data_IF_076559726066
#
_entry.id   IF_076559726066
#
_cell.length_a   1.000
_cell.length_b   1.000
_cell.length_c   1.000
_cell.angle_alpha   90.00
_cell.angle_beta   90.00
_cell.angle_gamma   90.00
#
_symmetry.space_group_name_H-M   'P 1'
#
loop_
_entity.id
_entity.type
_entity.pdbx_description
1 polymer ?
#
# COMPACT_ATOMS: atom_id res chain seq x y z
N UNK A 1 31.47 46.60 -49.97
CA UNK A 1 31.73 46.58 -48.74
C UNK A 1 30.74 45.18 -48.21
N UNK A 2 30.91 43.87 -48.23
CA UNK A 2 30.24 43.23 -48.14
C UNK A 2 30.29 42.46 -46.78
N UNK A 3 29.08 43.32 -45.70
CA UNK A 3 29.38 43.08 -44.21
C UNK A 3 29.06 41.51 -43.94
N UNK A 4 29.99 40.76 -43.33
CA UNK A 4 30.19 39.61 -42.72
C UNK A 4 30.03 39.32 -41.13
N UNK A 5 28.32 39.48 -40.96
CA UNK A 5 28.24 38.74 -39.58
C UNK A 5 28.35 37.35 -39.26
N UNK A 6 29.38 37.76 -38.29
CA UNK A 6 29.69 36.73 -37.54
C UNK A 6 28.55 36.55 -36.30
N UNK A 7 28.28 34.60 -37.02
CA UNK A 7 27.38 33.68 -36.01
C UNK A 7 28.47 33.67 -35.31
N UNK A 8 28.02 33.79 -33.93
CA UNK A 8 28.86 33.65 -33.12
C UNK A 8 28.08 31.48 -32.44
N UNK A 9 29.34 30.85 -32.38
CA UNK A 9 29.02 29.23 -32.50
C UNK A 9 28.66 28.59 -31.20
N UNK A 10 28.94 29.29 -29.86
CA UNK A 10 28.25 29.39 -28.74
C UNK A 10 26.54 29.16 -28.69
N UNK A 11 26.04 29.85 -29.81
CA UNK A 11 24.90 30.26 -29.39
C UNK A 11 23.61 28.36 -30.00
N UNK A 12 24.15 27.96 -31.19
CA UNK A 12 24.40 27.02 -31.94
C UNK A 12 24.33 25.68 -31.19
N UNK A 13 25.39 25.49 -30.66
CA UNK A 13 25.45 24.42 -29.49
C UNK A 13 24.72 24.33 -28.14
N UNK A 14 24.51 25.59 -27.96
CA UNK A 14 23.25 25.78 -26.51
C UNK A 14 21.93 25.36 -26.83
N UNK A 15 21.58 25.84 -28.18
CA UNK A 15 20.31 25.49 -29.14
C UNK A 15 19.89 24.10 -29.04
N UNK A 16 21.28 23.57 -29.45
CA UNK A 16 21.09 21.78 -29.51
C UNK A 16 20.99 21.23 -28.34
N UNK A 17 21.68 21.51 -27.29
CA UNK A 17 21.10 20.99 -25.96
C UNK A 17 20.35 20.94 -25.31
N UNK A 18 19.52 22.08 -25.44
CA UNK A 18 17.62 22.77 -25.11
C UNK A 18 17.04 21.54 -26.26
N UNK A 19 17.63 21.37 -26.97
CA UNK A 19 16.73 20.97 -28.05
C UNK A 19 16.64 19.27 -27.67
N UNK A 20 17.93 18.97 -26.94
CA UNK A 20 18.01 17.29 -26.52
C UNK A 20 17.32 17.10 -25.42
N UNK A 21 17.32 18.51 -24.65
CA UNK A 21 16.44 18.04 -23.40
C UNK A 21 15.20 18.33 -23.28
N UNK A 22 14.24 19.10 -24.74
CA UNK A 22 13.26 18.87 -25.07
C UNK A 22 12.58 17.94 -25.48
N UNK A 23 13.43 16.80 -25.87
CA UNK A 23 13.38 15.65 -27.22
C UNK A 23 12.69 14.63 -25.87
N UNK A 24 11.05 14.49 -26.33
CA UNK A 24 10.53 13.33 -25.53
C UNK A 24 11.60 12.13 -25.51
N UNK A 25 11.49 11.68 -23.88
CA UNK A 25 12.62 10.28 -24.28
C UNK A 25 11.49 8.91 -24.74
N UNK A 26 12.55 8.49 -25.12
CA UNK A 26 12.05 7.37 -25.80
C UNK A 26 11.51 6.08 -24.82
N UNK A 27 9.72 6.22 -24.55
CA UNK A 27 9.24 5.09 -23.59
C UNK A 27 10.02 3.94 -24.34
N UNK A 28 10.81 3.03 -23.51
CA UNK A 28 11.25 1.94 -23.70
C UNK A 28 10.76 0.81 -24.71
N UNK A 29 11.37 -0.09 -25.72
CA UNK A 29 9.99 -0.78 -26.46
C UNK A 29 9.00 -1.83 -25.42
N UNK A 30 8.30 -2.06 -25.73
CA UNK A 30 7.85 -2.86 -24.83
C UNK A 30 8.21 -4.84 -24.76
N UNK A 31 8.89 -4.96 -24.01
CA UNK A 31 9.17 -6.27 -23.50
C UNK A 31 7.99 -6.99 -23.77
N UNK A 32 7.87 -8.18 -24.19
CA UNK A 32 6.20 -8.65 -24.36
C UNK A 32 5.52 -8.67 -23.05
N UNK A 33 6.14 -8.60 -21.81
CA UNK A 33 5.48 -8.19 -20.55
C UNK A 33 4.93 -7.20 -20.59
N UNK A 34 5.16 -6.08 -20.83
CA UNK A 34 4.67 -4.45 -21.12
C UNK A 34 3.65 -4.55 -21.67
N UNK A 35 3.15 -5.40 -23.30
CA UNK A 35 2.14 -5.14 -24.08
C UNK A 35 1.09 -4.61 -23.26
N UNK A 36 0.29 -5.17 -22.51
CA UNK A 36 -0.38 -5.44 -21.92
C UNK A 36 -0.55 -3.89 -20.64
N UNK A 37 0.36 -3.16 -20.74
CA UNK A 37 0.08 -1.89 -19.33
C UNK A 37 0.10 -0.78 -20.30
N UNK A 38 -0.79 0.10 -19.89
CA UNK A 38 -1.25 1.00 -20.11
C UNK A 38 -0.10 2.42 -20.49
N UNK A 39 0.34 3.32 -20.80
CA UNK A 39 1.11 3.96 -20.98
C UNK A 39 1.79 4.88 -19.35
N UNK A 40 0.84 4.99 -18.58
CA UNK A 40 0.92 5.23 -17.21
C UNK A 40 1.33 4.45 -16.54
N UNK A 41 0.72 3.20 -16.52
CA UNK A 41 1.20 1.83 -15.40
C UNK A 41 2.53 1.43 -16.07
N UNK A 42 2.90 2.19 -17.76
CA UNK A 42 4.82 2.00 -17.89
C UNK A 42 5.58 2.52 -17.14
N UNK A 43 5.32 4.01 -17.42
CA UNK A 43 5.96 4.86 -16.66
C UNK A 43 5.71 4.73 -15.11
N UNK A 44 4.64 4.38 -14.41
CA UNK A 44 4.85 3.77 -13.11
C UNK A 44 5.97 2.93 -13.00
N UNK A 45 6.16 1.73 -13.66
CA UNK A 45 6.65 0.43 -13.28
C UNK A 45 8.67 0.97 -13.42
N UNK A 46 8.57 1.79 -14.65
CA UNK A 46 9.88 2.33 -15.00
C UNK A 46 10.64 3.12 -14.06
N UNK A 47 9.30 3.82 -13.55
CA UNK A 47 9.90 4.95 -12.32
C UNK A 47 10.31 4.18 -10.53
N UNK A 48 9.25 3.55 -10.73
CA UNK A 48 9.09 2.73 -9.03
C UNK A 48 9.90 1.16 -9.02
N UNK A 49 9.77 0.85 -10.32
CA UNK A 49 10.37 -0.91 -10.28
C UNK A 49 9.23 -1.79 -9.79
N UNK A 50 8.67 -0.69 -9.54
CA UNK A 50 7.18 -1.98 -9.07
C UNK A 50 5.85 -2.24 -10.59
N UNK A 51 5.66 -3.22 -10.78
CA UNK A 51 4.47 -3.46 -11.32
C UNK A 51 3.18 -3.85 -10.43
N UNK A 52 2.58 -2.80 -11.45
CA UNK A 52 0.95 -2.26 -11.25
C UNK A 52 0.44 -3.29 -10.80
N UNK A 53 0.33 -4.21 -11.71
CA UNK A 53 -0.39 -5.50 -10.87
C UNK A 53 -0.27 -6.24 -10.01
N UNK A 54 1.06 -5.67 -9.04
CA UNK A 54 1.88 -6.44 -7.97
C UNK A 54 0.70 -5.76 -6.83
N UNK A 55 0.07 -4.66 -7.52
CA UNK A 55 -0.70 -3.90 -5.77
C UNK A 55 -1.95 -4.18 -5.76
N UNK A 56 -2.31 -5.43 -6.80
CA UNK A 56 -3.52 -5.63 -6.40
C UNK A 56 -3.88 -7.10 -6.54
N UNK A 57 -5.32 -7.55 -5.86
CA UNK A 57 -5.57 -8.89 -6.16
C UNK A 57 -7.09 -9.15 -7.20
N UNK A 58 -6.75 -9.39 -7.79
CA UNK A 58 -7.53 -9.43 -9.25
C UNK A 58 -8.29 -10.16 -9.54
N UNK A 59 -7.83 -11.59 -10.05
CA UNK A 59 -8.50 -12.67 -10.51
C UNK A 59 -8.81 -13.79 -9.49
N UNK A 60 -9.77 -14.18 -10.38
CA UNK A 60 -10.66 -15.51 -8.60
C UNK A 60 -9.63 -16.23 -8.41
N UNK A 61 -8.47 -16.71 -8.75
CA UNK A 61 -7.60 -17.72 -8.24
C UNK A 61 -7.16 -16.73 -7.31
N UNK A 62 -6.44 -15.41 -7.33
CA UNK A 62 -5.59 -14.58 -6.16
C UNK A 62 -6.66 -14.24 -5.02
N UNK A 63 -8.46 -14.33 -5.52
CA UNK A 63 -9.25 -13.85 -4.71
C UNK A 63 -9.56 -14.84 -3.60
N UNK A 64 -10.09 -16.32 -4.06
CA UNK A 64 -10.10 -17.45 -3.23
C UNK A 64 -8.59 -17.92 -2.61
N UNK A 65 -7.49 -17.66 -2.98
CA UNK A 65 -6.32 -17.79 -2.22
C UNK A 65 -6.40 -17.01 -0.92
N UNK A 66 -7.01 -15.37 -1.25
CA UNK A 66 -6.04 -14.31 -0.17
C UNK A 66 -7.66 -14.40 1.21
N UNK A 67 -9.10 -15.57 0.67
CA UNK A 67 -10.01 -15.90 1.35
C UNK A 67 -9.80 -16.48 2.31
N UNK A 68 -8.86 -17.91 1.55
CA UNK A 68 -8.72 -18.91 2.50
C UNK A 68 -7.41 -18.47 3.53
N UNK A 69 -6.41 -17.99 2.70
CA UNK A 69 -5.38 -17.41 3.97
C UNK A 69 -6.03 -16.84 5.08
N UNK A 70 -6.65 -15.86 4.66
CA UNK A 70 -7.47 -14.70 5.66
C UNK A 70 -8.29 -15.40 6.69
N UNK A 71 -8.93 -16.89 6.47
CA UNK A 71 -9.63 -17.36 7.36
C UNK A 71 -8.60 -18.26 8.25
N UNK A 72 -7.38 -18.66 7.59
CA UNK A 72 -6.84 -19.50 8.26
C UNK A 72 -5.91 -18.99 9.07
N UNK A 73 -5.27 -17.58 8.99
CA UNK A 73 -4.58 -16.60 9.63
C UNK A 73 -5.64 -15.85 10.30
N UNK A 74 -6.94 -16.04 10.31
CA UNK A 74 -7.70 -15.40 10.94
C UNK A 74 -7.52 -13.63 10.89
N UNK A 75 -7.03 -13.11 9.76
CA UNK A 75 -6.24 -11.59 9.83
C UNK A 75 -7.59 -10.70 10.15
N UNK A 76 -7.59 -9.85 10.70
CA UNK A 76 -8.46 -8.67 11.48
C UNK A 76 -7.23 -7.29 11.04
N UNK A 77 -7.65 -6.06 10.20
CA UNK A 77 -7.12 -4.81 10.58
C UNK A 77 -6.55 -4.63 11.75
N UNK A 78 -7.27 -4.88 12.74
CA UNK A 78 -7.01 -4.14 13.61
C UNK A 78 -5.52 -5.24 14.54
N UNK A 79 -5.44 -6.40 14.38
CA UNK A 79 -4.59 -7.18 14.55
C UNK A 79 -3.26 -7.41 13.67
N UNK A 80 -3.16 -6.81 12.56
CA UNK A 80 -1.95 -6.37 11.99
C UNK A 80 -1.14 -5.67 11.62
N UNK A 81 0.15 -5.89 12.00
CA UNK A 81 0.84 -4.76 11.83
C UNK A 81 1.47 -4.85 10.41
N UNK A 82 2.29 -3.32 9.45
CA UNK A 82 3.18 -3.36 8.67
C UNK A 82 4.25 -4.71 8.62
N UNK A 83 4.45 -5.09 9.63
CA UNK A 83 5.78 -6.13 9.82
C UNK A 83 4.93 -7.93 9.11
N UNK A 84 4.19 -7.64 9.96
CA UNK A 84 3.23 -9.03 9.71
C UNK A 84 2.71 -9.41 8.17
N UNK A 85 2.06 -7.72 7.64
CA UNK A 85 1.72 -8.03 6.33
C UNK A 85 3.34 -8.55 5.15
N UNK A 86 4.55 -8.25 5.60
CA UNK A 86 5.89 -8.65 5.06
C UNK A 86 5.53 -9.99 4.96
N UNK A 87 5.35 -10.42 6.08
CA UNK A 87 5.67 -12.11 6.22
C UNK A 87 4.54 -12.52 5.66
N UNK A 88 3.04 -12.09 5.81
CA UNK A 88 2.30 -12.69 5.42
C UNK A 88 1.84 -12.75 3.79
N UNK A 89 2.38 -11.71 3.11
CA UNK A 89 2.71 -11.20 1.72
C UNK A 89 3.98 -12.50 1.13
N UNK A 90 5.02 -12.74 2.24
CA UNK A 90 5.96 -13.87 1.17
C UNK A 90 5.36 -15.08 1.47
N UNK A 91 4.65 -15.70 2.21
CA UNK A 91 3.37 -16.77 2.13
C UNK A 91 2.80 -16.63 1.22
N UNK A 92 1.84 -15.55 1.57
CA UNK A 92 0.74 -15.62 -0.07
C UNK A 92 1.44 -15.67 -1.67
N UNK A 93 2.03 -14.87 -1.77
CA UNK A 93 3.19 -15.08 -2.57
C UNK A 93 3.77 -16.46 -3.12
N UNK A 94 4.45 -17.55 -2.11
CA UNK A 94 4.61 -18.93 -2.33
C UNK A 94 3.44 -19.76 -2.48
N UNK A 95 2.29 -19.56 -2.48
CA UNK A 95 1.34 -20.56 -2.10
C UNK A 95 0.42 -19.97 -3.69
N UNK A 96 0.72 -18.83 -3.82
CA UNK A 96 0.28 -18.47 -5.37
C UNK A 96 1.22 -19.28 -6.81
N UNK A 97 2.30 -19.02 -6.23
CA UNK A 97 3.23 -19.43 -7.40
C UNK A 97 2.81 -21.23 -7.30
N UNK A 98 2.43 -21.49 -6.33
CA UNK A 98 1.99 -23.10 -6.47
C UNK A 98 0.80 -23.38 -7.10
N UNK A 99 -0.10 -22.28 -6.70
CA UNK A 99 -1.30 -22.59 -7.25
C UNK A 99 -1.16 -22.55 -9.26
N UNK A 100 -0.60 -21.64 -9.52
CA UNK A 100 -0.48 -21.34 -10.79
C UNK A 100 0.83 -22.62 -11.48
N UNK A 101 1.42 -22.97 -11.12
CA UNK A 101 2.50 -24.06 -11.19
C UNK A 101 1.85 -24.92 -12.53
N UNK A 102 2.40 -24.83 -13.44
CA UNK A 102 1.52 -25.27 -14.51
C UNK A 102 0.61 -24.73 -15.70
N UNK A 103 0.12 -23.70 -15.40
CA UNK A 103 -0.28 -22.54 -15.95
C UNK A 103 0.69 -21.49 -16.93
N UNK A 104 0.26 -21.12 -18.36
CA UNK A 104 1.16 -20.20 -18.66
C UNK A 104 1.36 -18.58 -18.59
N UNK A 105 0.27 -18.79 -17.31
CA UNK A 105 0.70 -17.37 -16.84
C UNK A 105 1.73 -16.98 -15.80
N UNK A 106 2.47 -15.85 -16.58
CA UNK A 106 3.48 -15.12 -15.39
C UNK A 106 2.58 -15.18 -14.25
N UNK A 107 3.69 -15.65 -13.08
CA UNK A 107 3.38 -15.24 -11.45
C UNK A 107 3.96 -13.73 -11.29
N UNK A 108 3.06 -12.78 -10.96
CA UNK A 108 3.13 -11.54 -10.68
C UNK A 108 3.34 -11.66 -9.08
N UNK A 109 4.70 -11.79 -8.24
CA UNK A 109 4.38 -11.60 -6.75
C UNK A 109 3.68 -10.29 -6.68
N UNK A 110 2.62 -10.35 -5.65
CA UNK A 110 2.13 -9.55 -4.59
C UNK A 110 3.06 -8.35 -3.83
N UNK A 111 2.59 -7.18 -4.11
CA UNK A 111 3.33 -6.64 -2.86
C UNK A 111 2.47 -6.41 -1.01
N UNK A 112 3.03 -6.26 -0.24
CA UNK A 112 2.03 -5.91 1.10
C UNK A 112 0.80 -5.13 0.92
N UNK A 113 0.75 -4.19 0.04
CA UNK A 113 -0.33 -2.96 -0.18
C UNK A 113 -1.43 -3.79 -0.94
N UNK A 114 -1.08 -4.95 -1.72
CA UNK A 114 -2.27 -5.49 -2.01
C UNK A 114 -3.30 -6.15 -1.27
N UNK A 115 -2.81 -6.94 -0.35
CA UNK A 115 -3.65 -7.45 -0.07
C UNK A 115 -4.10 -7.18 1.45
N UNK A 116 -3.27 -5.60 1.95
CA UNK A 116 -4.14 -4.31 3.04
C UNK A 116 -5.04 -4.38 2.42
N UNK A 117 -5.29 -3.56 1.37
CA UNK A 117 -6.21 -2.94 0.57
C UNK A 117 -7.19 -3.92 -0.13
N UNK A 118 -7.32 -5.04 0.33
CA UNK A 118 -7.77 -5.91 -0.52
C UNK A 118 -8.52 -6.30 0.89
N UNK A 119 -8.22 -6.53 2.45
CA UNK A 119 -8.43 -6.87 3.32
C UNK A 119 -9.52 -5.63 3.99
N UNK A 120 -9.21 -4.26 3.69
CA UNK A 120 -10.39 -3.29 3.90
C UNK A 120 -11.07 -3.43 2.95
N UNK A 121 -11.17 -3.95 1.91
CA UNK A 121 -12.37 -4.16 1.13
C UNK A 121 -13.42 -5.67 1.90
N UNK A 122 -12.29 -6.32 1.77
CA UNK A 122 -13.18 -7.59 2.60
C UNK A 122 -13.81 -7.61 3.66
N UNK A 123 -13.18 -6.95 4.71
CA UNK A 123 -13.58 -6.07 6.01
C UNK A 123 -15.27 -5.68 5.54
N UNK A 124 -14.95 -4.61 5.04
CA UNK A 124 -16.33 -3.75 4.64
C UNK A 124 -17.72 -4.59 3.83
N UNK A 125 -16.98 -5.80 3.32
CA UNK A 125 -18.02 -6.45 2.60
C UNK A 125 -18.39 -7.65 3.79
N UNK A 126 -17.71 -7.93 4.68
CA UNK A 126 -17.90 -8.87 5.85
C UNK A 126 -19.23 -7.90 6.85
N UNK A 127 -18.76 -6.54 7.46
CA UNK A 127 -19.84 -6.12 8.19
C UNK A 127 -20.87 -5.54 7.46
N UNK A 128 -20.58 -5.27 6.47
CA UNK A 128 -22.15 -5.36 5.79
C UNK A 128 -23.39 -6.27 5.54
N UNK A 129 -22.70 -7.85 5.14
CA UNK A 129 -23.04 -9.13 5.41
C UNK A 129 -23.74 -9.34 6.44
N UNK A 130 -23.04 -9.00 7.57
CA UNK A 130 -23.17 -9.20 9.30
C UNK A 130 -24.60 -7.95 9.59
N UNK A 131 -24.73 -7.03 9.21
CA UNK A 131 -25.55 -5.75 9.35
C UNK A 131 -26.95 -6.56 8.34
N UNK A 132 -26.68 -6.67 7.69
CA UNK A 132 -28.29 -7.14 6.71
C UNK A 132 -28.46 -8.58 7.05
N UNK A 133 -27.65 -9.38 7.28
CA UNK A 133 -28.03 -10.72 7.62
C UNK A 133 -28.01 -11.89 6.18
N UNK A 134 -27.36 -11.05 5.55
CA UNK A 134 -27.45 -11.71 4.04
C UNK A 134 -26.26 -12.22 3.85
N UNK A 135 -26.03 -13.23 3.84
CA UNK A 135 -25.07 -13.91 3.25
C UNK A 135 -25.37 -14.92 2.47
N UNK A 136 -25.40 -14.23 0.84
CA UNK A 136 -25.90 -15.07 0.00
C UNK A 136 -24.84 -14.26 -0.76
N UNK A 137 -23.58 -15.63 -1.55
CA UNK A 137 -23.00 -15.17 -2.42
C UNK A 137 -23.22 -14.92 -4.24
N UNK A 138 -22.50 -14.79 -5.27
CA UNK A 138 -23.04 -14.20 -6.52
C UNK A 138 -23.77 -15.90 -7.48
N UNK A 139 -23.26 -17.01 -6.46
CA UNK A 139 -24.29 -18.26 -6.93
C UNK A 139 -25.08 -18.77 -5.92
N UNK A 140 -25.66 -18.00 -5.22
CA UNK A 140 -26.52 -17.96 -4.36
C UNK A 140 -26.40 -18.63 -3.07
N UNK A 141 -25.09 -19.29 -3.17
CA UNK A 141 -25.02 -20.34 -2.08
C UNK A 141 -24.40 -19.12 -0.19
N UNK A 142 -24.50 -19.95 0.66
CA UNK A 142 -24.25 -18.63 1.65
C UNK A 142 -23.68 -19.28 2.85
N UNK A 143 -22.76 -20.55 2.15
CA UNK A 143 -21.81 -21.09 2.80
C UNK A 143 -20.41 -20.67 2.72
N UNK A 144 -20.20 -20.06 1.63
CA UNK A 144 -18.90 -19.08 1.69
C UNK A 144 -18.80 -17.78 2.87
N UNK A 145 -19.80 -17.26 2.52
CA UNK A 145 -19.78 -15.80 3.73
C UNK A 145 -20.29 -16.34 5.34
N UNK A 146 -20.83 -17.24 5.31
CA UNK A 146 -20.99 -17.33 6.95
C UNK A 146 -19.74 -18.09 7.23
N UNK A 147 -18.78 -18.81 6.93
CA UNK A 147 -17.30 -19.19 6.79
C UNK A 147 -16.46 -17.80 6.79
N UNK A 148 -16.41 -16.89 6.16
CA UNK A 148 -15.47 -15.71 6.02
C UNK A 148 -16.40 -14.36 6.98
N UNK A 149 -17.62 -14.97 7.32
CA UNK A 149 -17.53 -13.52 8.16
C UNK A 149 -17.61 -14.28 9.83
N UNK A 150 -17.95 -15.67 9.99
CA UNK A 150 -17.46 -16.28 11.65
C UNK A 150 -16.26 -15.33 11.87
N UNK A 151 -15.17 -15.49 11.16
CA UNK A 151 -13.44 -15.43 10.84
C UNK A 151 -13.16 -14.54 12.48
N UNK A 152 -13.31 -13.14 12.29
CA UNK A 152 -13.26 -12.50 13.80
C UNK A 152 -14.51 -11.40 13.62
N UNK A 153 -15.00 -11.02 14.90
CA UNK A 153 -15.76 -10.39 15.77
C UNK A 153 -15.25 -9.15 14.98
N UNK A 154 -15.75 -8.21 14.04
CA UNK A 154 -15.53 -7.55 13.18
C UNK A 154 -16.09 -6.09 13.47
N UNK A 155 -17.50 -6.64 14.64
CA UNK A 155 -18.12 -5.96 15.30
C UNK A 155 -18.62 -6.81 16.42
N UNK A 156 -18.11 -6.33 18.07
CA UNK A 156 -18.88 -6.36 19.11
C UNK A 156 -19.89 -5.44 18.91
N UNK A 157 -21.59 -6.15 18.37
CA UNK A 157 -22.53 -5.36 18.58
C UNK A 157 -22.81 -4.01 19.41
N UNK A 158 -22.49 -2.74 18.50
CA UNK A 158 -23.42 -1.67 19.54
C UNK A 158 -24.45 -2.56 20.00
N UNK A 159 -25.02 -2.30 21.23
CA UNK A 159 -26.16 -2.56 21.87
C UNK A 159 -27.20 -1.56 20.97
N UNK A 160 -28.15 -2.41 20.70
CA UNK A 160 -29.04 -2.15 19.92
C UNK A 160 -29.93 -0.57 19.89
N UNK A 161 -30.03 -0.10 19.02
CA UNK A 161 -30.31 1.23 18.70
C UNK A 161 -31.55 1.69 20.04
N UNK A 162 -31.41 2.24 20.73
CA UNK A 162 -32.04 2.79 21.49
C UNK A 162 -33.87 3.31 21.05
N UNK A 163 -33.32 3.93 19.77
CA UNK A 163 -34.34 4.52 18.74
C UNK A 163 -34.66 3.88 17.65
N UNK A 164 -36.26 3.55 17.16
CA UNK A 164 -36.05 3.45 16.23
C UNK A 164 -36.21 4.44 14.97
N UNK A 165 -34.91 4.29 14.28
CA UNK A 165 -34.76 5.03 13.01
C UNK A 165 -33.34 5.76 13.19
N UNK A 166 -32.37 5.24 14.27
CA UNK A 166 -31.41 5.59 13.83
C UNK A 166 -30.43 4.49 12.90
N UNK A 167 -29.74 5.54 11.76
CA UNK A 167 -28.88 4.84 10.74
C UNK A 167 -27.99 4.59 11.15
N UNK A 168 -27.36 2.69 10.97
CA UNK A 168 -26.75 2.20 10.94
C UNK A 168 -25.26 3.24 10.51
N UNK A 169 -24.18 3.66 11.25
CA UNK A 169 -23.51 4.36 10.87
C UNK A 169 -22.70 3.29 9.92
N UNK A 170 -22.08 4.18 8.81
CA UNK A 170 -21.52 3.66 8.04
C UNK A 170 -19.44 3.47 8.44
N UNK A 171 -19.21 2.36 7.99
CA UNK A 171 -17.81 2.10 8.77
C UNK A 171 -16.96 2.89 8.12
N UNK A 172 -16.19 3.46 8.73
CA UNK A 172 -14.76 4.41 8.60
C UNK A 172 -13.73 3.90 8.72
N UNK A 173 -12.66 4.01 7.43
CA UNK A 173 -11.96 3.35 7.69
C UNK A 173 -10.67 4.42 7.57
N UNK A 174 -9.53 4.26 8.26
CA UNK A 174 -8.04 5.62 7.93
C UNK A 174 -8.17 5.71 6.58
N UNK A 175 -7.68 6.64 6.27
CA UNK A 175 -7.49 7.23 5.05
C UNK A 175 -6.22 6.62 4.54
N UNK A 176 -4.94 6.12 5.69
CA UNK A 176 -3.55 6.07 5.72
C UNK A 176 -3.22 4.71 5.95
N UNK A 177 -3.72 3.78 6.79
CA UNK A 177 -3.26 2.76 7.14
C UNK A 177 -4.58 1.70 6.64
N UNK A 178 -5.85 2.23 5.77
CA UNK A 178 -6.73 1.52 5.66
C UNK A 178 -7.24 0.63 6.81
N UNK A 179 -7.18 0.68 8.31
CA UNK A 179 -7.56 -0.21 9.28
C UNK A 179 -9.24 0.50 9.58
N UNK A 180 -9.99 -0.31 10.05
CA UNK A 180 -11.02 0.13 10.05
C UNK A 180 -10.92 0.95 11.69
N UNK A 181 -11.77 2.05 11.59
CA UNK A 181 -11.47 2.42 12.35
C UNK A 181 -11.91 2.42 14.33
N UNK A 182 -13.40 2.10 14.23
CA UNK A 182 -13.93 2.04 15.26
C UNK A 182 -14.58 0.00 15.18
N UNK A 183 -13.67 -0.58 15.00
CA UNK A 183 -13.76 -1.92 15.29
C UNK A 183 -14.43 -3.00 16.80
N UNK A 184 -14.58 -1.88 17.33
CA UNK A 184 -14.61 -2.32 19.02
C UNK A 184 -15.82 -1.61 19.68
N UNK A 185 -16.53 -0.87 18.80
CA UNK A 185 -17.66 0.51 19.40
C UNK A 185 -17.25 1.22 20.59
N UNK A 186 -18.24 2.06 21.07
CA UNK A 186 -17.31 3.26 22.08
C UNK A 186 -16.74 2.91 22.72
N UNK A 187 -15.54 3.58 23.15
CA UNK A 187 -14.13 3.77 23.85
C UNK A 187 -12.79 2.95 23.80
N UNK A 188 -13.35 1.77 22.87
CA UNK A 188 -12.59 0.29 22.87
C UNK A 188 -11.33 1.00 22.63
N UNK A 189 -10.22 0.04 23.07
CA UNK A 189 -9.04 0.07 22.97
C UNK A 189 -8.06 -0.14 21.81
N UNK A 190 -9.27 -0.85 21.12
CA UNK A 190 -8.75 -1.74 19.72
C UNK A 190 -9.19 -0.64 18.75
N UNK A 191 -10.14 0.73 18.61
CA UNK A 191 -10.03 1.43 18.07
C UNK A 191 -9.10 2.43 17.42
N UNK A 192 -8.97 2.27 16.34
CA UNK A 192 -7.95 3.36 15.84
C UNK A 192 -7.81 4.88 16.33
N UNK A 193 -6.93 5.68 16.24
CA UNK A 193 -7.05 6.83 16.90
C UNK A 193 -7.14 7.73 16.37
N UNK A 194 -8.24 8.77 16.80
CA UNK A 194 -8.98 9.79 16.22
C UNK A 194 -7.73 10.89 15.48
N UNK A 195 -6.61 10.84 16.21
CA UNK A 195 -5.70 12.11 15.92
C UNK A 195 -4.29 11.58 15.20
N UNK A 196 -3.86 10.07 15.11
CA UNK A 196 -2.79 9.49 13.95
C UNK A 196 -2.84 7.89 13.80
N UNK A 197 -2.29 7.89 12.93
CA UNK A 197 -2.07 6.37 12.26
C UNK A 197 -1.66 5.97 13.37
N UNK A 198 -1.63 4.27 12.79
CA UNK A 198 -0.86 3.16 13.01
C UNK A 198 0.51 3.02 13.48
N UNK A 199 0.98 3.52 12.22
CA UNK A 199 2.62 4.05 12.58
C UNK A 199 2.43 5.52 13.92
N UNK A 200 2.10 6.25 14.56
CA UNK A 200 1.80 7.54 15.03
C UNK A 200 2.25 8.59 14.18
N UNK A 201 2.28 8.57 13.10
CA UNK A 201 1.90 9.52 12.14
C UNK A 201 0.72 10.77 12.11
N UNK A 202 0.47 11.67 12.39
CA UNK A 202 -0.62 12.71 12.25
C UNK A 202 -0.82 12.39 10.56
N UNK A 203 -2.36 12.26 10.70
CA UNK A 203 -2.75 12.20 8.95
C UNK A 203 -2.62 14.09 8.56
N UNK A 204 -2.57 14.06 6.71
CA UNK A 204 -2.25 14.99 6.50
C UNK A 204 -3.25 16.47 6.98
N UNK A 205 -2.92 17.21 7.66
CA UNK A 205 -3.56 18.61 7.47
C UNK A 205 -2.98 19.77 6.24
N UNK A 206 -4.12 20.22 5.49
CA UNK A 206 -3.31 20.90 4.34
C UNK A 206 -2.79 21.33 4.18
N UNK A 207 -1.33 21.97 5.28
CA UNK A 207 -0.39 22.68 5.48
C UNK A 207 0.81 22.29 5.75
N UNK A 208 0.41 20.92 6.05
CA UNK A 208 2.09 20.14 6.30
C UNK A 208 2.43 18.97 6.03
N UNK A 209 3.71 18.62 5.59
CA UNK A 209 4.16 17.45 4.73
C UNK A 209 3.95 16.10 5.89
N UNK A 210 3.49 15.09 5.49
CA UNK A 210 3.20 13.82 5.94
C UNK A 210 3.68 12.60 5.46
N UNK A 211 4.29 11.68 6.21
CA UNK A 211 5.45 10.94 5.47
C UNK A 211 4.50 10.09 4.95
N UNK A 212 5.05 9.14 4.21
CA UNK A 212 4.55 7.72 4.03
C UNK A 212 4.08 6.77 4.48
N UNK A 213 3.07 6.15 4.56
CA UNK A 213 2.67 4.69 5.38
C UNK A 213 3.06 3.42 4.96
N UNK A 214 3.49 2.64 5.78
CA UNK A 214 3.92 2.75 7.13
C UNK A 214 5.18 3.09 7.59
N UNK A 215 5.29 4.26 8.75
CA UNK A 215 6.69 4.58 9.37
C UNK A 215 7.05 3.84 10.36
N UNK A 216 8.37 3.79 10.12
CA UNK A 216 8.96 2.62 11.97
C UNK A 216 8.43 2.96 12.91
N UNK A 217 7.77 1.99 13.52
CA UNK A 217 7.53 2.32 15.08
C UNK A 217 8.71 3.00 15.93
N UNK A 218 7.71 4.06 16.81
CA UNK A 218 8.40 4.57 17.47
C UNK A 218 9.04 5.89 17.01
N UNK A 219 9.57 6.19 16.05
CA UNK A 219 9.84 7.08 15.46
C UNK A 219 8.88 8.28 15.56
N UNK A 220 7.49 8.13 15.68
CA UNK A 220 6.15 9.19 15.60
C UNK A 220 5.79 8.62 16.77
N UNK A 221 5.06 9.35 17.71
CA UNK A 221 4.54 9.09 18.79
C UNK A 221 3.49 10.16 18.76
N UNK A 222 2.18 9.92 18.50
CA UNK A 222 0.62 10.58 18.88
C UNK A 222 0.29 11.45 17.98
N UNK A 223 1.46 11.24 17.33
CA UNK A 223 1.24 12.34 15.75
C UNK A 223 1.74 14.04 16.33
N UNK A 224 2.66 14.11 17.23
CA UNK A 224 2.82 15.57 17.60
C UNK A 224 4.60 15.34 18.40
N UNK A 225 4.87 14.17 18.97
CA UNK A 225 6.14 13.90 19.03
C UNK A 225 7.32 12.90 18.02
N UNK A 226 8.24 13.58 17.71
CA UNK A 226 9.47 12.76 16.97
C UNK A 226 10.45 12.43 17.91
N UNK A 227 10.78 11.24 18.01
CA UNK A 227 11.90 10.62 18.47
C UNK A 227 13.38 10.18 18.07
N UNK A 228 13.96 11.24 18.07
CA UNK A 228 15.38 11.68 17.23
C UNK A 228 16.38 10.08 17.34
N UNK A 229 16.16 9.61 18.47
CA UNK A 229 17.00 7.93 18.56
C UNK A 229 16.72 7.17 17.93
N UNK A 230 14.92 6.85 18.13
CA UNK A 230 14.44 6.30 16.78
C UNK A 230 14.88 6.01 15.78
N UNK A 231 14.72 7.46 15.48
CA UNK A 231 15.16 7.49 13.83
C UNK A 231 16.32 7.18 13.29
N UNK A 232 17.79 7.69 14.57
CA UNK A 232 18.88 7.43 13.80
C UNK A 232 19.27 6.02 13.77
N UNK A 233 18.54 5.27 15.19
CA UNK A 233 18.50 3.67 15.07
C UNK A 233 18.14 3.28 13.61
N UNK A 234 16.91 3.28 13.10
CA UNK A 234 16.69 2.66 12.12
C UNK A 234 17.22 3.26 10.66
N UNK A 235 17.57 4.57 11.06
CA UNK A 235 18.35 4.82 9.85
C UNK A 235 19.50 3.79 9.41
N UNK A 236 20.60 3.76 10.83
CA UNK A 236 21.76 2.56 10.69
C UNK A 236 21.12 1.17 10.53
N UNK A 237 20.14 0.97 10.98
CA UNK A 237 19.15 -0.34 10.39
C UNK A 237 19.39 -0.99 9.26
N UNK A 238 18.63 0.22 8.57
CA UNK A 238 17.94 0.38 7.36
C UNK A 238 19.32 0.45 6.43
N UNK A 239 20.21 0.81 6.79
CA UNK A 239 21.45 1.31 6.18
C UNK A 239 22.17 0.03 6.41
N UNK A 240 22.65 -0.85 7.38
CA UNK A 240 23.37 -1.86 7.46
C UNK A 240 22.85 -2.88 6.79
N UNK A 241 21.34 -2.53 6.70
CA UNK A 241 20.10 -4.14 5.94
C UNK A 241 20.16 -3.97 4.56
N UNK A 242 20.72 -2.52 3.44
CA UNK A 242 19.87 -2.40 2.52
C UNK A 242 21.71 -2.14 1.65
N UNK A 243 22.31 -1.35 2.24
CA UNK A 243 23.90 -0.96 1.57
C UNK A 243 25.20 -2.29 2.13
N UNK A 244 25.05 -2.95 3.28
CA UNK A 244 25.73 -3.75 3.66
C UNK A 244 25.61 -5.12 3.27
N UNK A 245 24.45 -5.62 3.55
CA UNK A 245 24.21 -7.03 3.23
C UNK A 245 24.32 -7.71 1.76
N UNK A 246 24.71 -6.72 0.85
CA UNK A 246 24.39 -7.19 -0.54
C UNK A 246 23.17 -7.72 -0.95
N UNK A 247 22.17 -7.15 -0.78
CA UNK A 247 20.66 -6.99 -1.34
C UNK A 247 20.28 -8.65 -1.62
N UNK A 248 20.47 -9.50 -0.01
CA UNK A 248 20.20 -10.68 -0.48
C UNK A 248 18.52 -10.29 0.34
N UNK A 249 17.89 -10.92 -0.58
CA UNK A 249 16.27 -10.98 0.04
C UNK A 249 15.25 -10.46 0.58
N UNK A 250 15.81 -9.42 0.35
CA UNK A 250 15.01 -8.02 1.70
C UNK A 250 13.78 -7.59 0.99
N UNK A 251 12.72 -8.64 1.34
CA UNK A 251 11.14 -8.71 1.36
C UNK A 251 10.99 -6.97 1.42
N UNK A 252 10.66 -6.74 0.44
CA UNK A 252 10.30 -5.08 -0.10
C UNK A 252 9.65 -4.46 1.74
N UNK A 253 10.58 -4.03 2.66
CA UNK A 253 9.85 -3.56 3.92
C UNK A 253 9.56 -2.01 3.55
N UNK A 254 8.14 -2.36 4.15
CA UNK A 254 7.20 -1.03 3.36
C UNK A 254 7.49 0.26 4.51
N UNK A 255 7.82 -0.52 5.20
CA UNK A 255 8.55 0.87 6.51
C UNK A 255 9.85 1.47 6.04
N UNK A 256 11.02 0.45 5.72
CA UNK A 256 11.87 1.21 5.34
C UNK A 256 11.83 1.78 3.59
N UNK A 257 10.78 1.37 3.00
CA UNK A 257 10.60 2.40 1.33
C UNK A 257 10.20 3.41 1.90
N UNK A 258 8.90 3.32 2.95
CA UNK A 258 7.86 4.81 3.08
C UNK A 258 9.51 5.68 4.06
N UNK A 259 10.21 5.26 4.83
CA UNK A 259 11.48 5.51 5.32
C UNK A 259 12.21 6.81 4.49
N UNK A 260 12.89 5.50 3.36
CA UNK A 260 13.40 6.33 2.59
C UNK A 260 12.77 7.75 1.38
N UNK A 261 11.58 7.20 1.42
CA UNK A 261 10.94 8.01 0.86
C UNK A 261 10.63 9.92 1.61
N UNK A 262 10.31 9.64 2.96
CA UNK A 262 10.68 10.49 3.62
C UNK A 262 12.10 11.18 3.54
N UNK A 263 13.08 10.36 3.77
CA UNK A 263 14.32 10.84 3.62
C UNK A 263 14.76 11.57 2.30
N UNK A 264 14.49 11.37 1.28
CA UNK A 264 14.34 11.95 0.26
C UNK A 264 14.18 13.15 -0.29
N UNK A 265 12.82 13.21 0.35
CA UNK A 265 11.99 14.30 0.38
C UNK A 265 12.99 15.97 1.15
N UNK A 266 13.54 15.93 1.77
CA UNK A 266 14.30 16.72 3.12
C UNK A 266 15.83 17.13 1.65
N UNK A 267 16.18 15.82 0.86
CA UNK A 267 16.74 16.62 -0.10
C UNK A 267 16.83 17.57 -1.16
N UNK A 268 15.15 17.31 -1.33
CA UNK A 268 15.00 18.30 -2.58
C UNK A 268 13.96 19.57 -2.18
N UNK A 269 13.86 19.84 -0.91
CA UNK A 269 13.50 21.55 -0.33
C UNK A 269 14.69 22.22 -0.32
N UNK A 270 16.29 21.64 -0.68
CA UNK A 270 17.18 22.47 0.12
C UNK A 270 18.39 23.07 -1.35
N UNK A 271 17.74 22.79 -2.46
CA UNK A 271 18.28 23.07 -3.62
C UNK A 271 17.32 23.81 -4.28
#
# INVERSE_FOLDING_TARGET
MPTVTRQDPSESSTNERVNVLITPLPIPPPVDELKALTRSKRLFRACTGIDVRALRIETDIEYYLFMDMRYEGRWASFSMTSCKWVTVTAEYNAKLAEKLTGTEANIIPKNPRALIDKLGKVEALVIDKISHNDYSSSRGSETFWRKHCAVVSLSKSEAEPSNPGEKKRKVQTCGRCRQVKYPGGVGSKGNHKKQYCSDGVKPKDGTDFSPEWPQPPGIFTSGAHFHPVAFLTTLREMYETTVMNDGRDVVVDMEYLAFANLLAVVYFQRS
#
